data_IF_845633284864
#
_entry.id   IF_845633284864
#
_cell.length_a   1.000
_cell.length_b   1.000
_cell.length_c   1.000
_cell.angle_alpha   90.00
_cell.angle_beta   90.00
_cell.angle_gamma   90.00
#
_symmetry.space_group_name_H-M   'P 1'
#
loop_
_entity.id
_entity.type
_entity.pdbx_description
1 polymer ?
#
# COMPACT_ATOMS: atom_id res chain seq x y z
N UNK A 1 25.29 36.89 -7.09
CA UNK A 1 25.05 35.70 -5.94
C UNK A 1 23.50 35.17 -6.32
N UNK A 2 23.19 34.46 -7.14
CA UNK A 2 22.01 34.57 -7.40
C UNK A 2 21.28 32.84 -6.92
N UNK A 3 21.84 32.17 -6.14
CA UNK A 3 21.66 30.84 -5.36
C UNK A 3 21.55 31.20 -3.87
N UNK A 4 21.52 31.38 -3.32
CA UNK A 4 20.55 32.67 -2.04
C UNK A 4 19.42 31.87 -1.86
N UNK A 5 18.59 30.63 -1.85
CA UNK A 5 18.98 29.65 -1.20
C UNK A 5 17.64 29.11 -1.44
N UNK A 6 18.09 27.18 -1.35
CA UNK A 6 16.98 26.87 -1.32
C UNK A 6 16.05 26.71 -0.64
N UNK A 7 15.69 27.57 0.25
CA UNK A 7 15.56 28.31 1.44
C UNK A 7 14.67 29.03 1.13
N UNK A 8 14.84 29.69 0.30
CA UNK A 8 13.97 31.15 -0.34
C UNK A 8 13.03 30.80 -0.76
N UNK A 9 13.01 29.41 -1.99
CA UNK A 9 12.19 28.98 -2.65
C UNK A 9 10.95 28.09 -1.65
N UNK A 10 11.75 27.07 -0.66
CA UNK A 10 10.56 26.69 0.38
C UNK A 10 10.44 27.55 1.01
N UNK A 11 11.09 29.37 1.11
CA UNK A 11 10.03 29.96 2.18
C UNK A 11 9.62 30.95 1.26
N UNK A 12 8.76 31.23 0.32
CA UNK A 12 8.55 32.10 -0.34
C UNK A 12 7.95 33.11 0.22
N UNK A 13 8.34 34.24 0.32
CA UNK A 13 7.72 35.34 1.27
C UNK A 13 7.42 35.19 2.89
N UNK A 14 7.23 34.01 3.70
CA UNK A 14 7.51 33.17 4.51
C UNK A 14 6.31 32.33 4.47
N UNK A 15 5.55 32.55 3.86
CA UNK A 15 4.54 31.09 3.91
C UNK A 15 4.89 30.07 3.51
N UNK A 16 5.87 29.29 3.01
CA UNK A 16 6.35 28.30 2.22
C UNK A 16 6.27 26.58 3.67
N UNK A 17 6.27 26.98 4.94
CA UNK A 17 5.98 25.73 6.04
C UNK A 17 4.52 25.29 5.61
N UNK A 18 3.77 26.21 5.18
CA UNK A 18 2.28 25.77 5.48
C UNK A 18 1.80 25.03 3.67
N UNK A 19 2.61 25.16 2.54
CA UNK A 19 2.74 24.84 1.21
C UNK A 19 3.01 23.54 1.45
N UNK A 20 4.61 23.19 2.18
CA UNK A 20 4.90 21.94 2.68
C UNK A 20 3.96 20.96 3.46
N UNK A 21 3.29 21.48 3.76
CA UNK A 21 2.78 20.75 5.46
C UNK A 21 1.38 20.47 4.66
N UNK A 22 0.74 21.03 3.67
CA UNK A 22 -0.18 20.80 2.72
C UNK A 22 0.26 19.38 2.24
N UNK A 23 1.13 19.82 1.44
CA UNK A 23 1.76 18.80 0.37
C UNK A 23 2.20 17.35 1.04
N UNK A 24 2.73 17.69 1.86
CA UNK A 24 2.84 16.52 3.48
C UNK A 24 2.22 15.63 3.49
N UNK A 25 0.57 16.08 4.57
CA UNK A 25 -0.42 15.99 4.78
C UNK A 25 -0.64 15.14 3.63
N UNK A 26 -0.97 15.59 1.67
CA UNK A 26 -1.57 15.02 0.70
C UNK A 26 -1.35 13.83 0.65
N UNK A 27 0.24 13.69 0.93
CA UNK A 27 1.21 12.32 0.03
C UNK A 27 1.12 11.46 1.59
N UNK A 28 0.89 11.82 2.73
CA UNK A 28 0.48 11.07 3.75
C UNK A 28 -0.72 10.22 3.57
N UNK A 29 -1.35 11.32 3.33
CA UNK A 29 -3.33 10.37 3.02
C UNK A 29 -3.04 9.36 2.14
N UNK A 30 -2.32 9.87 0.60
CA UNK A 30 -2.40 9.27 -0.53
C UNK A 30 -1.78 7.26 -0.44
N UNK A 31 -0.25 7.91 0.60
CA UNK A 31 0.32 6.55 0.79
C UNK A 31 -0.84 5.78 1.59
N UNK A 32 -1.29 6.21 2.75
CA UNK A 32 -2.21 5.67 3.62
C UNK A 32 -3.00 5.01 2.92
N UNK A 33 -3.99 5.62 1.69
CA UNK A 33 -4.59 5.05 1.30
C UNK A 33 -4.00 4.08 0.10
N UNK A 34 -3.04 3.99 0.03
CA UNK A 34 -2.47 2.68 -0.84
C UNK A 34 -1.93 1.63 0.19
N UNK A 35 -1.66 1.95 1.47
CA UNK A 35 -0.87 0.99 2.23
C UNK A 35 -2.18 0.08 2.76
N UNK A 36 -3.53 0.62 2.85
CA UNK A 36 -4.65 -0.20 3.46
C UNK A 36 -4.88 -1.18 2.52
N UNK A 37 -5.65 -1.15 1.19
CA UNK A 37 -5.43 -2.13 0.70
C UNK A 37 -4.22 -3.42 0.23
N UNK A 38 -3.25 -2.59 -0.02
CA UNK A 38 -2.19 -3.32 0.14
C UNK A 38 -1.85 -4.58 1.55
N UNK A 39 -2.50 -4.11 2.64
CA UNK A 39 -2.39 -5.06 3.76
C UNK A 39 -3.93 -5.94 3.58
N UNK A 40 -4.72 -5.80 2.98
CA UNK A 40 -5.96 -6.42 2.60
C UNK A 40 -5.86 -7.60 1.84
N UNK A 41 -5.40 -7.11 0.80
CA UNK A 41 -5.15 -7.83 -0.17
C UNK A 41 -3.83 -9.16 -0.28
N UNK A 42 -3.09 -9.14 1.01
CA UNK A 42 -2.38 -9.82 0.99
C UNK A 42 -2.97 -10.92 2.28
N UNK A 43 -4.00 -10.52 3.02
CA UNK A 43 -4.93 -11.02 3.86
C UNK A 43 -5.94 -12.03 3.08
N UNK A 44 -6.83 -11.66 1.86
CA UNK A 44 -7.16 -12.29 1.10
C UNK A 44 -6.60 -13.22 0.16
N UNK A 45 -5.69 -12.90 -0.20
CA UNK A 45 -4.89 -13.87 -1.33
C UNK A 45 -4.31 -15.23 -0.05
N UNK A 46 -3.71 -14.86 0.64
CA UNK A 46 -3.62 -15.79 1.35
C UNK A 46 -4.69 -17.29 2.06
N UNK A 47 -5.87 -16.58 1.96
CA UNK A 47 -7.21 -17.19 2.83
C UNK A 47 -7.53 -17.87 1.13
N UNK A 48 -7.52 -17.44 -0.02
CA UNK A 48 -7.61 -18.16 -1.14
C UNK A 48 -6.51 -19.67 -1.49
N UNK A 49 -5.93 -19.63 -1.36
CA UNK A 49 -4.76 -20.31 -1.59
C UNK A 49 -4.68 -21.39 -0.89
N UNK A 50 -4.94 -21.36 0.44
CA UNK A 50 -5.25 -22.66 1.53
C UNK A 50 -6.60 -23.15 1.44
N UNK A 51 -7.45 -22.41 0.88
CA UNK A 51 -8.78 -23.38 0.28
C UNK A 51 -8.64 -23.96 -0.91
N UNK A 52 -7.86 -23.66 -1.93
CA UNK A 52 -7.16 -24.23 -3.06
C UNK A 52 -7.01 -25.70 -2.62
N UNK A 53 -5.70 -25.49 -1.87
CA UNK A 53 -5.36 -26.89 -1.12
C UNK A 53 -5.91 -27.70 -0.86
N UNK A 54 -6.88 -27.13 -0.05
CA UNK A 54 -7.62 -28.49 1.25
C UNK A 54 -8.46 -29.19 -0.14
N UNK A 55 -9.00 -28.30 -1.39
CA UNK A 55 -10.02 -28.63 -1.85
C UNK A 55 -9.47 -29.53 -2.95
N UNK A 56 -8.18 -29.66 -3.25
CA UNK A 56 -7.43 -30.69 -4.59
C UNK A 56 -6.76 -31.78 -3.21
N UNK A 57 -6.57 -31.79 -2.20
CA UNK A 57 -6.84 -32.74 -1.05
C UNK A 57 -7.81 -33.62 -0.99
N UNK A 58 -9.19 -33.06 -0.95
CA UNK A 58 -10.35 -33.66 -1.07
C UNK A 58 -10.78 -34.50 -2.34
N UNK A 59 -10.12 -33.86 -3.64
CA UNK A 59 -10.49 -34.26 -4.88
C UNK A 59 -9.50 -35.64 -4.96
N UNK A 60 -8.15 -35.36 -4.85
CA UNK A 60 -7.49 -36.88 -4.38
C UNK A 60 -8.04 -38.02 -3.86
N UNK A 61 -8.70 -37.52 -2.65
CA UNK A 61 -8.81 -38.81 -1.57
C UNK A 61 -9.78 -39.34 -2.37
N UNK A 62 -10.80 -38.19 -2.88
CA UNK A 62 -12.28 -39.12 -3.50
C UNK A 62 -11.46 -39.88 -4.71
N UNK A 63 -10.92 -39.86 -5.41
CA UNK A 63 -10.44 -40.59 -6.50
C UNK A 63 -9.73 -41.80 -5.66
N UNK A 64 -9.04 -41.63 -5.18
CA UNK A 64 -8.43 -42.31 -4.27
C UNK A 64 -9.40 -43.75 -3.83
N UNK A 65 -10.12 -43.42 -3.24
CA UNK A 65 -11.55 -44.15 -2.41
C UNK A 65 -12.36 -44.39 -3.21
N UNK A 66 -12.86 -44.26 -4.55
CA UNK A 66 -13.62 -44.60 -5.59
C UNK A 66 -12.93 -45.82 -6.63
N UNK A 67 -11.39 -45.81 -6.48
CA UNK A 67 -11.17 -46.96 -7.86
C UNK A 67 -10.83 -48.31 -6.71
#
# INVERSE_FOLDING_TARGET
MYFESWQAFISMGGHGPFVWAAYGITFLTLLFLIWQPSAQTKALRKAVTNEARIQQRRKEQRNASGS
#
